data_IF_224741436098
#
_entry.id   IF_224741436098
#
_cell.length_a   1.000
_cell.length_b   1.000
_cell.length_c   1.000
_cell.angle_alpha   90.00
_cell.angle_beta   90.00
_cell.angle_gamma   90.00
#
_symmetry.space_group_name_H-M   'P 1'
#
loop_
_entity.id
_entity.type
_entity.pdbx_description
1 polymer ?
#
# COMPACT_ATOMS: atom_id res chain seq x y z
N UNK A 1 8.05 11.17 4.17
CA UNK A 1 9.10 10.96 3.12
C UNK A 1 8.71 9.54 2.90
N UNK A 2 8.41 8.82 1.87
CA UNK A 2 8.69 7.61 1.16
C UNK A 2 10.04 6.52 1.61
N UNK A 3 9.78 5.99 2.92
CA UNK A 3 10.89 4.94 3.00
C UNK A 3 10.81 4.12 2.00
N UNK A 4 12.16 3.29 1.92
CA UNK A 4 12.54 2.46 1.18
C UNK A 4 11.50 1.25 1.11
N UNK A 5 10.72 0.54 2.74
CA UNK A 5 10.33 -0.16 3.10
C UNK A 5 8.94 0.10 2.55
N UNK A 6 8.50 1.30 2.26
CA UNK A 6 6.80 2.00 1.87
C UNK A 6 6.79 2.24 0.35
N UNK A 7 8.75 1.88 -0.25
CA UNK A 7 8.48 1.67 -2.02
C UNK A 7 8.53 0.27 -2.13
N UNK A 8 8.74 -0.72 -1.44
CA UNK A 8 8.89 -2.04 -1.26
C UNK A 8 7.16 -2.42 -1.21
N UNK A 9 6.56 -1.87 -0.22
CA UNK A 9 4.99 -2.36 0.02
C UNK A 9 4.43 -1.83 -1.45
N UNK A 10 4.62 -0.96 -1.76
CA UNK A 10 3.98 -0.40 -3.04
C UNK A 10 4.52 -1.03 -4.26
N UNK A 11 5.38 -1.65 -4.85
CA UNK A 11 5.95 -2.45 -5.89
C UNK A 11 4.62 -3.72 -5.36
N UNK A 12 5.30 -4.72 -3.93
CA UNK A 12 4.52 -5.37 -3.21
C UNK A 12 2.86 -5.46 -3.60
N UNK A 13 1.97 -4.43 -4.06
CA UNK A 13 0.87 -4.43 -3.97
C UNK A 13 0.27 -4.25 -5.27
N UNK A 14 1.48 -3.74 -6.10
CA UNK A 14 1.30 -3.82 -7.54
C UNK A 14 1.56 -4.98 -8.54
N UNK A 15 2.71 -5.66 -7.98
CA UNK A 15 3.02 -7.17 -8.19
C UNK A 15 1.80 -8.18 -8.30
N UNK A 16 1.31 -8.28 -6.71
CA UNK A 16 1.27 -9.34 -5.97
C UNK A 16 -0.92 -8.98 -5.85
N UNK A 17 -1.19 -7.92 -6.42
CA UNK A 17 -3.26 -7.51 -6.65
C UNK A 17 -3.35 -8.15 -5.23
N UNK A 18 -3.01 -7.97 -3.72
CA UNK A 18 -3.56 -8.69 -3.20
C UNK A 18 -5.59 -8.20 -2.58
N UNK A 19 -6.24 -9.33 -2.46
CA UNK A 19 -7.36 -8.91 -2.53
C UNK A 19 -7.87 -8.59 -1.42
N UNK A 20 -6.94 -8.61 0.16
CA UNK A 20 -7.13 -8.00 1.48
C UNK A 20 -6.34 -7.33 1.92
N UNK A 21 -6.53 -6.84 3.15
CA UNK A 21 -5.48 -6.27 3.83
C UNK A 21 -4.59 -7.87 5.37
N UNK A 22 -5.12 -8.60 4.56
CA UNK A 22 -4.94 -9.96 5.66
C UNK A 22 -3.97 -10.59 4.69
N UNK A 23 -4.16 -11.08 3.26
CA UNK A 23 -3.08 -11.25 2.34
C UNK A 23 -2.35 -10.58 2.16
N UNK A 24 -2.24 -8.94 2.16
CA UNK A 24 -1.09 -8.22 1.99
C UNK A 24 -0.24 -8.38 3.22
N UNK A 25 -1.05 -8.49 4.68
CA UNK A 25 -0.11 -8.64 5.86
C UNK A 25 1.05 -9.88 5.65
N UNK A 26 0.46 -11.26 5.18
CA UNK A 26 1.24 -12.33 5.10
C UNK A 26 2.14 -11.91 3.93
N UNK A 27 1.90 -11.59 2.57
CA UNK A 27 3.00 -11.27 1.66
C UNK A 27 4.12 -10.38 2.25
N UNK A 28 4.04 -9.34 2.97
CA UNK A 28 4.58 -8.07 3.52
C UNK A 28 5.13 -8.29 4.64
N UNK A 29 5.13 -9.77 5.78
CA UNK A 29 5.62 -9.70 6.85
C UNK A 29 4.99 -8.69 8.20
N UNK A 30 3.97 -7.64 7.16
CA UNK A 30 3.63 -6.42 8.42
C UNK A 30 2.45 -6.88 9.17
N UNK A 31 2.15 -6.20 10.32
CA UNK A 31 0.75 -6.41 11.09
C UNK A 31 -0.22 -5.69 10.30
N UNK A 32 -1.53 -6.00 9.69
CA UNK A 32 -2.87 -5.54 9.37
C UNK A 32 -2.69 -4.25 10.15
N UNK A 33 -2.75 -3.84 11.73
CA UNK A 33 -3.14 -2.42 11.78
C UNK A 33 -2.14 -1.21 11.24
N UNK A 34 -0.94 -1.88 11.64
CA UNK A 34 0.71 -1.03 10.86
C UNK A 34 0.20 -0.77 9.32
N UNK A 35 -0.39 -1.64 8.39
CA UNK A 35 -0.21 -1.95 6.83
C UNK A 35 -1.55 -1.08 7.08
N UNK A 36 -2.98 -0.59 7.98
CA UNK A 36 -3.94 -0.32 7.77
C UNK A 36 -4.01 1.69 7.33
N UNK A 37 -2.95 1.40 8.60
CA UNK A 37 -2.50 3.46 8.92
C UNK A 37 -1.23 3.39 7.59
N UNK A 38 -0.17 3.05 7.10
CA UNK A 38 0.48 3.12 6.37
C UNK A 38 -0.36 3.41 4.80
N UNK A 39 -1.47 2.76 4.83
CA UNK A 39 -2.27 2.47 3.64
C UNK A 39 -2.83 3.60 3.39
N UNK A 40 -3.29 3.90 4.89
CA UNK A 40 -4.47 5.72 4.44
C UNK A 40 -3.44 6.53 4.63
N UNK A 41 -2.34 6.80 4.58
CA UNK A 41 -1.10 7.94 4.46
C UNK A 41 -0.85 8.03 3.10
N UNK A 42 -0.99 6.63 2.49
CA UNK A 42 -0.38 6.73 1.12
C UNK A 42 -1.83 6.82 -0.20
N UNK A 43 -2.85 6.32 0.60
CA UNK A 43 -4.16 7.16 0.08
C UNK A 43 -4.55 8.64 0.18
N UNK A 44 -3.95 9.22 0.79
CA UNK A 44 -3.79 10.60 1.29
C UNK A 44 -3.27 11.42 -0.06
N UNK A 45 -1.84 10.78 -0.07
CA UNK A 45 -0.86 11.07 -0.77
C UNK A 45 -1.21 10.59 -2.83
N UNK A 46 -2.44 9.79 -2.87
CA UNK A 46 -2.49 9.00 -4.16
C UNK A 46 -1.65 8.43 -4.82
N UNK A 47 -1.14 7.34 -3.97
CA UNK A 47 -0.22 6.27 -4.17
C UNK A 47 -1.04 5.03 -4.62
N UNK A 48 -1.88 5.21 -3.51
CA UNK A 48 -2.69 4.05 -2.93
C UNK A 48 -4.31 4.03 -3.23
N UNK A 49 -4.91 3.63 -3.75
CA UNK A 49 -6.40 3.10 -3.77
C UNK A 49 -7.06 2.21 -2.90
N UNK A 50 -8.16 2.51 -2.44
CA UNK A 50 -8.96 1.48 -1.03
C UNK A 50 -9.80 1.29 -1.37
N UNK A 51 -9.84 0.08 -1.72
CA UNK A 51 -11.28 -0.19 -2.45
C UNK A 51 -12.28 -1.06 -0.83
N UNK A 52 -13.51 -0.82 -0.19
CA UNK A 52 -13.80 -1.37 0.57
C UNK A 52 -15.08 -2.24 0.28
N UNK A 53 -14.96 -3.59 0.13
CA UNK A 53 -15.63 -4.46 -0.10
C UNK A 53 -16.17 -4.85 1.20
N UNK A 54 -17.73 -5.75 1.47
CA UNK A 54 -18.67 -6.00 2.80
C UNK A 54 -17.43 -6.40 3.54
N UNK A 55 -16.67 -6.93 3.04
CA UNK A 55 -15.62 -8.25 4.23
C UNK A 55 -14.49 -7.43 4.20
N UNK A 56 -13.68 -6.69 3.29
CA UNK A 56 -12.61 -6.83 3.28
C UNK A 56 -12.24 -5.26 2.56
N UNK A 57 -10.87 -4.55 2.59
CA UNK A 57 -10.32 -3.74 2.47
C UNK A 57 -9.35 -3.74 1.45
N UNK A 58 -9.45 -3.56 -0.02
CA UNK A 58 -8.68 -4.01 -1.08
C UNK A 58 -7.60 -3.47 -1.33
N UNK A 59 -5.88 -3.53 -1.26
CA UNK A 59 -5.36 -1.75 -1.69
C UNK A 59 -5.11 -2.05 -3.21
N UNK A 60 -4.82 -1.23 -4.20
CA UNK A 60 -4.47 -1.07 -5.47
C UNK A 60 -3.36 0.25 -5.27
N UNK A 61 -2.49 -0.19 -5.92
CA UNK A 61 -0.94 0.99 -6.25
C UNK A 61 -1.44 1.89 -7.68
N UNK A 62 -1.22 3.00 -7.04
CA UNK A 62 -1.77 3.57 -8.11
C UNK A 62 -0.89 4.70 -9.01
N UNK A 63 0.54 4.55 -8.30
CA UNK A 63 1.83 5.06 -8.16
C UNK A 63 2.94 3.90 -8.37
N UNK A 64 3.69 3.67 -9.26
CA UNK A 64 4.73 2.48 -9.16
C UNK A 64 6.14 3.49 -8.98
N UNK A 65 6.17 4.45 -10.05
CA UNK A 65 6.81 5.14 -10.06
C UNK A 65 6.79 6.70 -9.57
N UNK A 66 8.01 6.74 -9.01
CA UNK A 66 7.95 8.76 -7.96
C UNK A 66 9.47 9.13 -8.57
N UNK A 67 8.88 10.68 -9.10
CA UNK A 67 9.68 11.56 -9.76
C UNK A 67 10.25 12.40 -7.53
N UNK A 68 11.21 11.90 -6.54
CA UNK A 68 11.38 12.87 -5.72
C UNK A 68 12.36 14.41 -6.31
N UNK A 69 11.21 15.12 -6.28
CA UNK A 69 12.20 16.78 -6.40
C UNK A 69 12.64 16.92 -4.52
N UNK A 70 14.28 17.42 -4.65
CA UNK A 70 15.08 17.74 -3.27
C UNK A 70 14.88 19.55 -3.86
N UNK A 71 14.49 20.09 -2.83
CA UNK A 71 14.77 21.47 -2.70
C UNK A 71 15.89 21.63 -2.08
#
# INVERSE_FOLDING_TARGET
MLSDDNRRLLRLIHDKQPKSLTELAELSGRKVPNLSRTLRMMADYGLVSLQRNVRDVQPTALATEFLVLLD
#
